data_IF_618315449748
#
_entry.id   IF_618315449748
#
_cell.length_a   1.000
_cell.length_b   1.000
_cell.length_c   1.000
_cell.angle_alpha   90.00
_cell.angle_beta   90.00
_cell.angle_gamma   90.00
#
_symmetry.space_group_name_H-M   'P 1'
#
loop_
_entity.id
_entity.type
_entity.pdbx_description
1 polymer ?
#
# COMPACT_ATOMS: atom_id res chain seq x y z
N UNK A 1 -14.50 0.14 -2.68
CA UNK A 1 -13.98 0.02 -4.10
C UNK A 1 -12.58 0.33 -4.06
N UNK A 2 -11.74 -0.17 -5.29
CA UNK A 2 -10.14 -0.56 -5.33
C UNK A 2 -9.98 0.58 -5.65
N UNK A 3 -8.71 0.94 -5.24
CA UNK A 3 -7.37 1.93 -5.60
C UNK A 3 -5.71 1.39 -5.69
N UNK A 4 -5.78 1.89 -7.49
CA UNK A 4 -4.91 1.69 -7.83
C UNK A 4 -3.52 2.60 -7.67
N UNK A 5 -3.92 3.29 -6.16
CA UNK A 5 -2.55 3.86 -6.17
C UNK A 5 -1.52 3.14 -5.11
N UNK A 6 -2.04 1.99 -5.12
CA UNK A 6 -0.85 0.74 -4.29
C UNK A 6 0.30 0.73 -4.72
N UNK A 7 0.56 1.49 -5.49
CA UNK A 7 2.49 1.76 -6.05
C UNK A 7 2.83 2.52 -4.79
N UNK A 8 1.93 3.19 -4.12
CA UNK A 8 2.58 4.54 -3.12
C UNK A 8 1.98 3.69 -1.46
N UNK A 9 1.50 2.91 -1.30
CA UNK A 9 1.06 2.35 0.46
C UNK A 9 2.47 1.78 0.66
N UNK A 10 3.33 0.96 -0.15
CA UNK A 10 4.80 0.62 0.51
C UNK A 10 5.91 1.75 0.91
N UNK A 11 5.77 2.92 0.13
CA UNK A 11 6.47 3.82 -0.04
C UNK A 11 6.65 4.51 1.69
N UNK A 12 5.73 4.19 2.10
CA UNK A 12 5.52 4.92 3.22
C UNK A 12 6.11 3.79 4.80
N UNK A 13 6.68 2.23 4.34
CA UNK A 13 7.65 1.95 5.06
C UNK A 13 8.96 2.20 5.11
N UNK A 14 9.06 2.86 4.64
CA UNK A 14 10.85 3.38 4.50
C UNK A 14 11.10 4.34 5.84
N UNK A 15 10.65 5.22 6.22
CA UNK A 15 10.64 5.59 7.78
C UNK A 15 11.59 4.98 8.57
N UNK A 16 11.00 3.53 8.34
CA UNK A 16 11.76 2.75 9.82
C UNK A 16 13.47 1.97 9.76
N UNK A 17 13.88 2.37 8.26
CA UNK A 17 15.28 1.97 8.00
C UNK A 17 16.43 2.88 7.84
N UNK A 18 16.44 4.39 8.30
CA UNK A 18 16.77 5.29 8.72
C UNK A 18 17.12 5.67 10.38
N UNK A 19 17.68 5.79 10.93
CA UNK A 19 18.24 5.66 12.26
C UNK A 19 18.83 7.94 11.67
N UNK A 20 17.93 8.56 10.96
CA UNK A 20 17.87 9.70 10.86
C UNK A 20 16.41 10.28 10.09
N UNK A 21 15.94 10.38 10.87
CA UNK A 21 14.55 11.68 10.32
C UNK A 21 14.68 11.79 8.89
N UNK A 22 14.41 11.59 7.91
CA UNK A 22 13.90 11.81 7.10
C UNK A 22 12.31 12.31 6.58
N UNK A 23 11.62 12.89 6.85
CA UNK A 23 10.82 13.69 7.33
C UNK A 23 9.79 12.43 5.81
N UNK A 24 8.34 12.36 6.00
CA UNK A 24 7.69 11.93 4.98
C UNK A 24 7.78 13.56 4.00
N UNK A 25 8.13 13.21 2.68
CA UNK A 25 7.65 14.75 1.97
C UNK A 25 5.83 14.94 1.42
N UNK A 26 5.36 15.35 3.08
CA UNK A 26 4.07 15.99 2.81
C UNK A 26 4.28 17.02 1.82
N UNK A 27 3.95 17.66 0.48
CA UNK A 27 3.83 18.06 0.13
C UNK A 27 2.49 18.75 -0.59
N UNK A 28 1.44 19.11 0.29
CA UNK A 28 0.03 19.80 -0.16
C UNK A 28 0.62 20.93 -1.22
N UNK A 29 0.47 20.85 -2.60
CA UNK A 29 0.61 22.12 -3.53
C UNK A 29 -0.99 22.54 -3.64
N UNK A 30 -0.95 23.58 -3.33
CA UNK A 30 -2.23 24.37 -3.93
C UNK A 30 -1.79 25.21 -5.28
N UNK A 31 -3.12 24.39 -6.26
CA UNK A 31 -2.88 25.29 -7.42
C UNK A 31 -2.66 24.53 -8.75
N UNK A 32 -3.61 24.56 -9.56
CA UNK A 32 -3.58 23.91 -10.68
C UNK A 32 -2.53 23.56 -11.97
N UNK A 33 -2.13 22.57 -11.93
CA UNK A 33 -1.54 21.93 -13.14
C UNK A 33 -1.94 20.93 -13.96
N UNK A 34 -1.79 21.12 -15.42
CA UNK A 34 -2.10 19.92 -16.16
C UNK A 34 -0.75 18.96 -16.39
N UNK A 35 -1.26 17.69 -16.20
CA UNK A 35 0.25 16.99 -16.60
C UNK A 35 0.08 15.86 -17.94
N UNK A 36 0.80 16.03 -18.96
CA UNK A 36 0.40 15.03 -19.74
C UNK A 36 1.23 13.58 -19.14
N UNK A 37 0.79 12.80 -19.59
CA UNK A 37 1.14 11.59 -18.77
C UNK A 37 2.10 11.01 -19.97
N UNK A 38 3.50 10.15 -19.34
CA UNK A 38 4.33 9.50 -20.44
C UNK A 38 3.71 8.48 -20.68
N UNK A 39 3.76 7.95 -22.01
CA UNK A 39 3.58 6.65 -23.03
C UNK A 39 4.18 5.51 -22.55
N UNK A 40 4.61 5.01 -21.75
CA UNK A 40 5.76 4.47 -21.57
C UNK A 40 5.45 3.37 -19.90
N UNK A 41 5.05 2.37 -19.83
CA UNK A 41 5.12 1.94 -18.35
C UNK A 41 6.35 1.47 -17.87
N UNK A 42 6.69 2.04 -16.73
CA UNK A 42 7.64 2.43 -15.93
C UNK A 42 8.05 0.91 -15.16
N UNK A 43 9.17 0.29 -16.10
CA UNK A 43 9.49 -0.99 -15.31
C UNK A 43 10.44 -1.06 -14.10
N UNK A 44 9.63 -1.76 -13.21
CA UNK A 44 9.56 -1.42 -11.98
C UNK A 44 11.25 -1.24 -11.29
N UNK A 45 11.77 -2.16 -11.06
CA UNK A 45 12.81 -2.51 -9.87
C UNK A 45 14.44 -1.24 -10.01
N UNK A 46 14.32 -1.80 -11.41
CA UNK A 46 16.09 -0.72 -11.33
C UNK A 46 15.78 0.53 -11.10
N UNK A 47 14.92 0.98 -11.71
CA UNK A 47 14.57 2.94 -12.19
C UNK A 47 13.58 3.00 -10.84
N UNK A 48 12.84 2.44 -10.20
CA UNK A 48 11.38 3.11 -9.34
C UNK A 48 11.99 3.33 -8.01
N UNK A 49 12.89 2.46 -7.61
CA UNK A 49 12.92 2.17 -6.27
C UNK A 49 14.34 3.26 -5.87
N UNK A 50 15.48 3.28 -6.79
CA UNK A 50 16.53 4.43 -6.68
C UNK A 50 15.78 6.05 -6.52
N UNK A 51 14.38 6.22 -7.41
CA UNK A 51 14.18 7.15 -7.03
C UNK A 51 14.04 8.18 -6.07
N UNK A 52 13.59 6.82 -4.96
CA UNK A 52 13.20 7.43 -3.54
C UNK A 52 14.28 7.63 -2.39
N UNK A 53 15.74 7.25 -3.61
CA UNK A 53 16.65 7.29 -2.65
C UNK A 53 16.99 6.20 -1.61
N UNK A 54 16.51 4.59 -2.37
CA UNK A 54 16.62 3.48 -1.58
C UNK A 54 17.85 3.39 -2.38
N UNK A 55 18.90 2.19 -1.76
CA UNK A 55 19.71 1.35 -2.41
C UNK A 55 19.18 0.41 -2.68
N UNK A 56 18.77 0.14 -3.94
CA UNK A 56 18.86 -1.60 -4.49
C UNK A 56 19.58 -2.37 -4.34
N UNK A 57 21.26 -2.13 -4.34
CA UNK A 57 22.26 -2.79 -4.45
C UNK A 57 22.05 -3.61 -2.93
N UNK A 58 21.57 -3.34 -1.85
CA UNK A 58 21.54 -3.89 -0.40
C UNK A 58 19.98 -4.80 -0.81
N UNK A 59 20.59 -6.25 -0.73
CA UNK A 59 19.90 -6.91 -0.26
C UNK A 59 19.01 -7.39 0.73
N UNK A 60 19.68 -6.96 1.64
CA UNK A 60 19.16 -6.84 3.12
C UNK A 60 18.13 -6.04 3.67
N UNK A 61 17.64 -5.31 2.51
CA UNK A 61 16.18 -4.28 3.16
C UNK A 61 15.26 -4.87 3.41
N UNK A 62 14.34 -4.48 4.58
CA UNK A 62 13.61 -4.90 5.24
C UNK A 62 13.43 -6.19 5.94
N UNK A 63 14.77 -7.09 6.15
CA UNK A 63 15.59 -7.92 7.12
C UNK A 63 14.63 -7.88 8.06
N UNK A 64 13.78 -9.00 8.90
CA UNK A 64 13.00 -8.86 10.07
C UNK A 64 12.18 -8.25 10.17
N UNK A 65 11.49 -7.93 9.54
CA UNK A 65 10.49 -7.33 9.30
C UNK A 65 9.03 -8.23 8.70
N UNK A 66 8.15 -8.45 9.06
CA UNK A 66 6.87 -8.72 8.29
C UNK A 66 6.05 -7.94 7.33
N UNK A 67 6.25 -7.78 6.18
CA UNK A 67 5.26 -6.65 5.91
C UNK A 67 3.26 -7.82 5.65
N UNK A 68 2.29 -7.22 6.12
CA UNK A 68 1.38 -7.65 5.88
C UNK A 68 0.24 -7.02 4.49
N UNK A 69 -0.24 -7.71 3.95
CA UNK A 69 -1.41 -7.57 2.64
C UNK A 69 -2.65 -8.25 2.83
N UNK A 70 -3.45 -6.84 2.99
CA UNK A 70 -5.36 -7.47 3.25
C UNK A 70 -5.91 -7.53 1.70
N UNK A 71 -6.15 -8.49 0.88
CA UNK A 71 -7.26 -8.08 -0.28
C UNK A 71 -7.97 -9.44 -0.25
N UNK A 72 -9.18 -8.84 -0.82
CA UNK A 72 -10.56 -9.85 -1.26
C UNK A 72 -10.45 -10.61 -1.94
N UNK A 73 -10.70 -11.86 -2.23
CA UNK A 73 -10.88 -12.96 -2.97
C UNK A 73 -9.54 -13.72 -3.06
N UNK A 74 -9.65 -14.72 -3.91
CA UNK A 74 -9.04 -16.18 -3.61
C UNK A 74 -7.36 -16.07 -3.85
N UNK A 75 -6.85 -14.46 -5.11
CA UNK A 75 -5.77 -14.55 -5.67
C UNK A 75 -4.87 -16.11 -5.67
N UNK A 76 -5.39 -16.85 -6.84
CA UNK A 76 -5.01 -18.76 -6.44
C UNK A 76 -3.19 -18.22 -7.56
N UNK A 77 -3.31 -17.46 -7.86
CA UNK A 77 -1.68 -17.09 -8.86
C UNK A 77 -1.10 -16.34 -8.24
N UNK A 78 -1.04 -15.82 -7.21
CA UNK A 78 -0.05 -15.02 -5.99
C UNK A 78 1.13 -15.21 -6.23
N UNK A 79 1.43 -16.57 -5.67
CA UNK A 79 2.96 -17.36 -5.59
C UNK A 79 3.89 -17.44 -6.84
N UNK A 80 3.43 -17.45 -7.56
CA UNK A 80 3.78 -17.88 -9.29
C UNK A 80 4.11 -16.96 -9.63
N UNK A 81 3.28 -15.82 -9.74
CA UNK A 81 3.28 -14.26 -10.48
C UNK A 81 3.98 -13.85 -9.40
N UNK A 82 4.36 -14.00 -8.55
CA UNK A 82 5.17 -13.17 -7.93
C UNK A 82 7.09 -13.74 -7.68
N UNK A 83 6.91 -15.07 -7.76
CA UNK A 83 8.22 -15.88 -8.33
C UNK A 83 8.88 -15.61 -9.91
N UNK A 84 7.40 -15.47 -10.97
CA UNK A 84 8.62 -14.81 -12.24
C UNK A 84 8.55 -13.22 -12.05
N UNK A 85 7.68 -12.44 -11.20
CA UNK A 85 8.31 -10.90 -11.22
C UNK A 85 9.62 -11.07 -10.24
N UNK A 86 10.01 -11.77 -9.54
CA UNK A 86 11.10 -11.79 -8.55
C UNK A 86 12.56 -12.16 -9.40
N UNK A 87 11.73 -12.76 -10.50
CA UNK A 87 12.92 -13.68 -11.55
C UNK A 87 13.62 -12.50 -12.77
N UNK A 88 12.09 -12.06 -12.95
CA UNK A 88 12.33 -10.53 -13.84
C UNK A 88 13.10 -9.28 -13.52
N UNK A 89 12.93 -9.18 -12.27
CA UNK A 89 13.32 -7.83 -11.58
C UNK A 89 14.72 -8.00 -10.56
N UNK A 90 15.45 -9.82 -10.71
CA UNK A 90 16.74 -10.05 -10.56
C UNK A 90 16.68 -10.18 -9.06
N UNK A 91 15.36 -9.83 -7.92
CA UNK A 91 15.42 -10.57 -6.95
C UNK A 91 15.15 -11.91 -6.16
N UNK A 92 15.78 -12.17 -4.85
CA UNK A 92 15.70 -13.13 -5.06
C UNK A 92 14.36 -13.94 -4.19
N UNK A 93 14.24 -15.25 -4.14
CA UNK A 93 13.02 -15.45 -3.54
C UNK A 93 12.39 -15.02 -2.57
N UNK A 94 11.46 -14.59 -2.81
CA UNK A 94 10.28 -13.74 -1.67
C UNK A 94 10.32 -14.96 -0.50
N UNK A 95 10.05 -14.18 0.65
CA UNK A 95 9.73 -15.15 2.11
C UNK A 95 8.23 -14.80 2.11
N UNK A 96 7.50 -15.65 1.22
CA UNK A 96 6.01 -15.54 1.00
C UNK A 96 5.42 -16.47 2.15
N UNK A 97 4.53 -16.00 2.40
CA UNK A 97 3.47 -16.29 2.98
C UNK A 97 1.46 -15.93 2.60
N UNK A 98 1.31 -17.18 2.54
CA UNK A 98 -0.78 -16.80 2.12
C UNK A 98 -1.38 -17.44 3.48
N UNK A 99 -2.67 -16.55 4.06
CA UNK A 99 -3.28 -16.87 4.67
C UNK A 99 -4.93 -16.69 4.28
N UNK A 100 -5.81 -17.25 4.94
CA UNK A 100 -7.52 -16.82 4.94
C UNK A 100 -7.78 -16.14 6.15
N UNK A 101 -8.83 -14.99 5.98
CA UNK A 101 -9.39 -14.05 6.88
C UNK A 101 -9.13 -14.76 8.18
N UNK A 102 -9.18 -16.15 8.11
CA UNK A 102 -8.98 -16.62 9.75
C UNK A 102 -7.76 -17.69 10.60
N UNK A 103 -6.80 -16.92 9.31
CA UNK A 103 -5.27 -17.37 9.94
C UNK A 103 -5.02 -18.78 9.23
N UNK A 104 -5.90 -19.37 8.39
CA UNK A 104 -6.11 -20.75 7.77
C UNK A 104 -5.38 -20.86 6.50
N UNK A 105 -5.84 -22.06 5.16
CA UNK A 105 -5.44 -21.85 4.07
C UNK A 105 -6.78 -22.37 3.26
N UNK A 106 -7.84 -22.52 3.95
CA UNK A 106 -9.23 -22.46 3.33
C UNK A 106 -9.38 -21.17 2.18
N UNK A 107 -8.89 -21.36 1.53
CA UNK A 107 -8.76 -19.38 0.66
C UNK A 107 -10.33 -19.67 -0.20
N UNK A 108 -10.40 -18.56 -0.46
CA UNK A 108 -11.93 -18.39 -1.02
C UNK A 108 -11.69 -18.62 -2.10
N UNK A 109 -12.56 -18.27 -3.28
CA UNK A 109 -12.74 -18.49 -5.39
C UNK A 109 -12.46 -17.08 -5.53
N UNK A 110 -11.33 -17.20 -6.43
CA UNK A 110 -10.78 -15.82 -7.11
C UNK A 110 -12.02 -14.86 -7.64
N UNK A 111 -11.97 -13.44 -7.83
CA UNK A 111 -12.33 -12.57 -8.36
C UNK A 111 -12.80 -13.09 -9.17
N UNK A 112 -14.65 -13.22 -9.53
CA UNK A 112 -14.87 -13.18 -10.92
C UNK A 112 -14.81 -11.99 -12.03
N UNK A 113 -14.32 -10.89 -11.82
CA UNK A 113 -13.97 -9.94 -12.31
C UNK A 113 -11.93 -10.02 -12.61
N UNK A 114 -11.60 -10.75 -12.34
CA UNK A 114 -10.63 -11.21 -12.32
C UNK A 114 -10.09 -11.20 -13.94
N UNK A 115 -11.00 -11.82 -15.08
CA UNK A 115 -10.98 -12.21 -16.10
C UNK A 115 -11.29 -10.65 -17.15
N UNK A 116 -11.77 -9.73 -16.43
CA UNK A 116 -11.58 -8.33 -17.21
C UNK A 116 -10.64 -7.96 -17.19
N UNK A 117 -9.84 -8.21 -16.00
CA UNK A 117 -8.43 -7.24 -15.48
C UNK A 117 -8.90 -6.50 -14.68
N UNK A 118 -10.18 -6.13 -14.25
CA UNK A 118 -10.97 -5.38 -13.05
C UNK A 118 -10.89 -6.09 -11.74
N UNK A 119 -10.46 -7.09 -11.33
CA UNK A 119 -10.38 -8.14 -10.52
C UNK A 119 -9.54 -7.55 -9.17
N UNK A 120 -9.80 -8.09 -8.35
CA UNK A 120 -9.04 -8.28 -6.81
C UNK A 120 -7.60 -8.92 -7.09
N UNK A 121 -7.35 -9.96 -8.24
CA UNK A 121 -6.06 -10.79 -8.65
C UNK A 121 -4.79 -9.36 -9.36
N UNK A 122 -5.71 -8.89 -10.19
CA UNK A 122 -4.44 -7.10 -10.28
C UNK A 122 -3.73 -6.87 -8.81
N UNK A 123 -4.60 -6.30 -8.10
CA UNK A 123 -4.49 -5.47 -6.65
C UNK A 123 -3.50 -6.31 -6.44
N UNK A 124 -3.92 -7.86 -5.82
CA UNK A 124 -3.11 -8.75 -5.13
C UNK A 124 -1.71 -8.57 -5.85
N UNK A 125 -1.95 -9.06 -7.06
CA UNK A 125 -0.29 -8.70 -7.55
C UNK A 125 0.48 -7.93 -7.87
N UNK A 126 0.01 -6.30 -7.31
CA UNK A 126 0.73 -4.78 -7.61
C UNK A 126 0.76 -5.13 -6.03
N UNK A 127 0.48 -5.49 -4.86
CA UNK A 127 0.72 -5.29 -3.78
C UNK A 127 1.63 -5.89 -3.16
N UNK A 128 2.25 -7.75 -3.93
CA UNK A 128 2.73 -8.17 -2.87
C UNK A 128 3.71 -8.20 -3.76
N UNK A 129 3.94 -7.64 -5.24
CA UNK A 129 5.20 -7.88 -6.32
C UNK A 129 6.00 -6.64 -6.11
N UNK A 130 5.08 -5.26 -5.66
CA UNK A 130 6.09 -4.01 -4.76
C UNK A 130 6.39 -4.10 -3.91
N UNK A 131 5.43 -5.09 -2.45
CA UNK A 131 6.09 -4.94 -1.23
C UNK A 131 7.39 -5.88 -1.50
N UNK A 132 7.70 -6.93 -2.17
CA UNK A 132 8.95 -7.80 -2.42
C UNK A 132 10.08 -6.81 -3.41
N UNK A 133 9.80 -6.09 -3.92
CA UNK A 133 10.67 -5.11 -4.83
C UNK A 133 11.23 -4.12 -3.50
N UNK A 134 10.73 -3.58 -2.60
CA UNK A 134 11.15 -2.56 -1.97
C UNK A 134 11.96 -3.23 -0.27
N UNK A 135 11.13 -4.60 -0.54
CA UNK A 135 11.92 -5.09 1.11
C UNK A 135 12.43 -6.50 0.63
N UNK A 136 12.99 -6.58 -0.36
CA UNK A 136 13.25 -8.53 -0.47
C UNK A 136 13.65 -9.42 0.44
N UNK A 137 14.28 -8.87 1.41
CA UNK A 137 14.58 -9.29 2.26
C UNK A 137 13.20 -9.73 3.68
N UNK A 138 12.26 -9.07 3.82
CA UNK A 138 11.03 -8.96 4.36
C UNK A 138 10.48 -10.61 4.44
N UNK A 139 9.62 -10.93 5.61
CA UNK A 139 8.39 -11.36 5.32
C UNK A 139 7.79 -10.90 4.88
N UNK A 140 6.50 -11.25 3.35
CA UNK A 140 5.36 -11.08 3.03
C UNK A 140 4.41 -11.56 3.60
N UNK A 141 3.39 -11.46 3.80
CA UNK A 141 2.07 -12.28 4.18
C UNK A 141 1.10 -11.64 3.55
N UNK A 142 0.37 -12.30 3.07
CA UNK A 142 -0.71 -12.24 1.89
C UNK A 142 -2.01 -12.81 2.98
N UNK A 143 -2.78 -11.80 3.21
CA UNK A 143 -4.32 -12.30 4.06
C UNK A 143 -5.39 -12.16 2.82
N UNK A 144 -5.86 -12.98 2.12
CA UNK A 144 -7.08 -13.18 1.43
C UNK A 144 -8.24 -13.33 2.04
N UNK A 145 -9.39 -12.40 1.75
CA UNK A 145 -10.66 -12.48 2.44
C UNK A 145 -11.88 -12.89 2.26
N UNK A 146 -12.91 -13.22 2.18
CA UNK A 146 -13.98 -14.38 1.42
C UNK A 146 -14.79 -13.25 0.34
N UNK A 147 -14.79 -11.64 1.01
CA UNK A 147 -15.16 -10.45 0.01
C UNK A 147 -14.60 -9.19 0.52
N UNK A 148 -14.99 -8.65 -0.46
CA UNK A 148 -14.55 -6.98 0.26
C UNK A 148 -15.51 -6.53 1.13
N UNK A 149 -16.05 -7.23 1.78
CA UNK A 149 -17.08 -6.41 3.22
C UNK A 149 -16.16 -5.85 4.67
N UNK A 150 -16.38 -4.83 4.79
CA UNK A 150 -15.95 -4.04 5.94
C UNK A 150 -15.63 -5.72 7.00
N UNK A 151 -16.83 -6.38 7.59
CA UNK A 151 -16.06 -7.33 8.59
C UNK A 151 -15.22 -8.24 7.62
N UNK A 152 -15.41 -8.51 6.65
CA UNK A 152 -14.00 -9.26 6.00
C UNK A 152 -12.71 -8.72 5.83
N UNK A 153 -12.57 -8.01 5.77
CA UNK A 153 -11.51 -6.82 5.91
C UNK A 153 -10.91 -6.49 7.10
N UNK A 154 -11.77 -6.55 7.96
CA UNK A 154 -11.19 -5.85 9.40
C UNK A 154 -10.79 -7.50 10.18
N UNK A 155 -11.56 -8.74 9.57
CA UNK A 155 -10.97 -9.99 9.77
C UNK A 155 -9.67 -10.08 9.31
N UNK A 156 -9.25 -9.92 8.26
CA UNK A 156 -7.89 -10.25 7.44
C UNK A 156 -7.17 -9.06 8.37
N UNK A 157 -7.34 -7.56 8.80
CA UNK A 157 -6.51 -6.56 9.44
C UNK A 157 -6.24 -7.81 10.88
N UNK A 158 -6.99 -8.20 11.57
CA UNK A 158 -6.71 -9.28 12.64
C UNK A 158 -6.14 -9.95 12.38
N UNK A 159 -6.16 -10.85 11.50
CA UNK A 159 -5.01 -11.77 11.16
C UNK A 159 -3.93 -11.72 10.74
N UNK A 160 -3.75 -10.63 9.96
CA UNK A 160 -2.23 -9.89 9.77
C UNK A 160 -1.06 -9.39 11.23
N UNK A 161 -2.41 -8.79 12.79
CA UNK A 161 -1.46 -8.52 13.65
C UNK A 161 -1.39 -10.19 14.02
N UNK A 162 -2.32 -10.77 14.39
CA UNK A 162 -2.17 -12.39 14.95
C UNK A 162 -0.96 -13.45 14.10
N UNK A 163 -0.25 -12.76 12.77
CA UNK A 163 0.73 -13.75 12.43
C UNK A 163 2.09 -12.56 12.32
N UNK A 164 1.78 -11.85 12.93
CA UNK A 164 3.14 -10.71 13.73
C UNK A 164 3.51 -9.75 12.87
N UNK A 165 2.43 -9.24 11.73
CA UNK A 165 2.74 -7.94 10.81
C UNK A 165 3.39 -7.06 11.56
N UNK A 166 4.59 -6.23 11.28
CA UNK A 166 5.14 -5.10 11.71
C UNK A 166 4.31 -4.14 10.72
N UNK A 167 4.06 -3.73 9.38
CA UNK A 167 3.61 -3.42 8.82
C UNK A 167 2.19 -3.88 8.29
N UNK A 168 1.09 -3.44 7.96
CA UNK A 168 0.03 -3.54 7.21
C UNK A 168 -0.48 -2.61 5.71
N UNK A 169 -0.11 -3.30 4.39
CA UNK A 169 -0.61 -2.72 3.63
C UNK A 169 -2.41 -2.80 3.10
N UNK A 170 -3.12 -1.81 3.07
CA UNK A 170 -4.27 -1.94 2.60
C UNK A 170 -4.67 -1.18 1.38
N UNK A 171 -4.42 -1.15 0.31
CA UNK A 171 -5.03 -0.89 -1.07
C UNK A 171 -6.16 -0.99 -1.63
N UNK A 172 -7.32 -0.62 -0.58
CA UNK A 172 -8.43 -0.57 -0.54
C UNK A 172 -9.47 0.83 0.19
N UNK A 173 -10.53 0.83 -0.78
CA UNK A 173 -11.26 2.26 -0.25
C UNK A 173 -12.37 2.24 0.24
N UNK A 174 -13.22 3.24 0.55
CA UNK A 174 -14.84 3.32 0.69
C UNK A 174 -15.07 4.72 1.40
N UNK A 175 -15.92 4.79 0.94
CA UNK A 175 -17.39 6.37 1.57
C UNK A 175 -16.90 6.29 3.04
N UNK A 176 -16.06 7.74 3.39
CA UNK A 176 -16.31 7.62 4.83
C UNK A 176 -17.34 7.54 5.72
N UNK A 177 -17.57 7.35 7.18
CA UNK A 177 -18.58 6.98 7.75
C UNK A 177 -19.31 5.31 8.07
N UNK A 178 -18.64 5.11 7.18
CA UNK A 178 -18.43 3.60 7.98
C UNK A 178 -17.66 2.83 8.62
N UNK A 179 -17.92 2.48 10.02
CA UNK A 179 -17.01 2.27 11.05
C UNK A 179 -16.54 0.56 10.84
N UNK A 180 -17.37 -0.01 10.25
CA UNK A 180 -16.28 -1.50 9.93
C UNK A 180 -14.93 -1.64 10.48
N UNK A 181 -14.11 -1.40 9.59
CA UNK A 181 -12.76 -1.34 10.31
C UNK A 181 -12.05 -0.83 11.17
N UNK A 182 -13.25 0.20 11.63
CA UNK A 182 -12.20 1.14 12.77
C UNK A 182 -12.01 0.43 14.46
N UNK A 183 -12.46 -0.38 15.14
CA UNK A 183 -12.10 -1.36 15.90
C UNK A 183 -10.65 -2.61 15.57
N UNK A 184 -10.75 -2.69 14.17
CA UNK A 184 -9.66 -3.74 14.31
C UNK A 184 -8.20 -3.12 13.31
N UNK A 185 -8.55 -1.37 13.37
CA UNK A 185 -7.85 -0.40 12.98
C UNK A 185 -6.82 -0.10 14.09
N UNK A 186 -7.77 0.27 15.37
CA UNK A 186 -7.26 0.76 16.72
C UNK A 186 -6.50 -0.84 17.17
N UNK A 187 -7.14 -1.75 17.13
CA UNK A 187 -6.51 -3.12 17.47
C UNK A 187 -5.24 -3.38 16.99
N UNK A 188 -4.68 -3.17 15.96
CA UNK A 188 -3.17 -3.09 15.12
C UNK A 188 -2.63 -2.14 15.90
N UNK A 189 -3.08 -1.17 15.87
CA UNK A 189 -2.24 0.33 15.85
C UNK A 189 -1.78 -0.06 17.55
N UNK A 190 -3.08 -0.46 18.27
CA UNK A 190 -2.20 -0.54 19.96
C UNK A 190 -1.39 -1.51 19.90
N UNK A 191 -1.01 -2.74 19.04
CA UNK A 191 -0.48 -4.21 18.42
C UNK A 191 1.03 -3.58 18.52
N UNK A 192 1.14 -2.10 17.97
CA UNK A 192 2.47 -1.36 18.11
C UNK A 192 2.05 -2.11 16.12
N UNK A 193 1.33 -2.05 15.63
CA UNK A 193 2.09 -2.48 13.91
C UNK A 193 1.54 -0.89 13.18
N UNK A 194 2.16 -0.48 12.71
CA UNK A 194 2.15 0.23 11.31
C UNK A 194 1.08 0.28 10.40
N UNK A 195 0.02 0.89 9.94
CA UNK A 195 -1.03 0.74 9.00
C UNK A 195 -0.55 1.72 8.13
N UNK A 196 -0.85 1.06 6.40
CA UNK A 196 -1.22 2.17 5.96
C UNK A 196 -2.04 2.02 4.70
N UNK A 197 -2.74 2.62 4.47
CA UNK A 197 -3.95 2.90 3.50
C UNK A 197 -3.76 3.79 2.63
N UNK A 198 -4.29 3.51 1.32
CA UNK A 198 -4.73 4.52 -0.03
C UNK A 198 -5.02 5.21 0.16
N UNK A 199 -4.96 6.60 -0.34
CA UNK A 199 -6.28 7.82 0.02
C UNK A 199 -7.08 7.46 -0.75
N UNK A 200 -6.98 7.00 -1.96
CA UNK A 200 -7.70 6.90 -3.12
C UNK A 200 -7.31 7.31 -4.39
N UNK A 201 -8.22 6.77 -5.21
CA UNK A 201 -8.10 7.05 -7.22
C UNK A 201 -9.61 7.83 -7.68
N UNK A 202 -10.33 8.59 -7.00
CA UNK A 202 -11.05 9.58 -7.41
C UNK A 202 -11.03 10.83 -7.35
N UNK A 203 -9.77 10.94 -6.89
CA UNK A 203 -9.47 12.37 -6.12
C UNK A 203 -10.46 12.45 -4.65
N UNK A 204 -11.04 14.15 -4.72
CA UNK A 204 -11.26 14.53 -3.17
C UNK A 204 -12.80 13.42 -3.63
N UNK A 205 -13.19 13.32 -2.08
CA UNK A 205 -12.48 14.06 -1.16
C UNK A 205 -12.14 12.45 -0.23
N UNK A 206 -11.93 12.66 1.24
CA UNK A 206 -11.19 11.53 2.31
C UNK A 206 -12.02 10.39 1.95
N UNK A 207 -11.34 9.32 2.46
CA UNK A 207 -12.36 7.49 2.31
C UNK A 207 -11.43 7.09 3.44
N UNK A 208 -11.99 5.88 3.69
CA UNK A 208 -11.89 5.29 4.58
C UNK A 208 -11.11 3.88 3.98
N UNK A 209 -10.42 3.48 4.49
CA UNK A 209 -9.54 3.42 5.76
C UNK A 209 -8.72 4.86 5.94
N UNK A 210 -8.23 5.41 5.09
CA UNK A 210 -7.41 6.55 5.12
C UNK A 210 -7.54 7.81 5.55
N UNK A 211 -9.19 7.46 5.99
CA UNK A 211 -9.19 8.61 6.98
C UNK A 211 -9.15 8.81 8.36
N UNK A 212 -8.55 7.57 8.78
CA UNK A 212 -8.29 6.66 10.02
C UNK A 212 -7.47 7.41 10.92
N UNK A 213 -7.58 7.89 12.21
CA UNK A 213 -6.45 8.30 12.71
C UNK A 213 -4.88 7.66 13.43
N UNK A 214 -5.74 6.22 13.13
CA UNK A 214 -4.88 4.40 13.25
C UNK A 214 -3.67 4.64 11.95
N UNK A 215 -4.21 5.35 10.97
CA UNK A 215 -3.79 4.83 9.40
C UNK A 215 -2.65 6.14 9.20
N UNK A 216 -1.63 5.61 8.21
CA UNK A 216 -0.77 6.31 7.64
C UNK A 216 -1.52 6.75 6.09
N UNK A 217 -2.24 7.59 6.11
CA UNK A 217 -3.35 7.97 4.70
C UNK A 217 -1.55 8.03 3.70
N UNK A 218 -1.62 7.12 1.79
CA UNK A 218 -0.78 7.55 1.15
C UNK A 218 -1.95 7.65 -0.15
N UNK A 219 -1.44 8.83 -0.36
CA UNK A 219 -1.74 9.64 -1.88
C UNK A 219 -0.85 9.69 -2.98
N UNK A 220 -0.89 9.83 -4.12
CA UNK A 220 -0.66 9.54 -5.52
C UNK A 220 0.24 10.77 -6.17
N UNK A 221 1.53 10.86 -6.57
CA UNK A 221 2.14 11.68 -7.65
C UNK A 221 2.29 10.98 -9.04
N UNK A 222 2.65 12.07 -9.85
CA UNK A 222 3.21 11.78 -11.27
C UNK A 222 4.52 12.02 -11.17
N UNK A 223 5.66 11.09 -10.99
CA UNK A 223 6.36 10.58 -10.91
C UNK A 223 7.10 11.13 -12.40
N UNK A 224 8.07 11.90 -12.37
CA UNK A 224 9.32 12.72 -13.81
C UNK A 224 10.39 12.10 -13.08
N UNK A 225 11.15 11.09 -14.43
CA UNK A 225 12.53 10.72 -14.37
C UNK A 225 13.43 11.43 -15.79
N UNK A 226 14.50 11.81 -14.93
CA UNK A 226 15.33 12.23 -16.54
C UNK A 226 15.58 10.88 -17.22
N UNK A 227 16.03 11.47 -18.38
CA UNK A 227 16.96 10.39 -18.91
C UNK A 227 17.98 9.26 -18.72
N UNK A 228 18.31 9.93 -17.65
CA UNK A 228 19.60 8.68 -16.98
C UNK A 228 19.10 8.09 -15.74
N UNK A 229 17.57 8.26 -15.54
CA UNK A 229 16.74 7.49 -14.54
C UNK A 229 17.10 8.03 -13.06
N UNK A 230 17.90 9.27 -13.32
CA UNK A 230 17.58 10.16 -11.76
C UNK A 230 15.95 11.05 -11.62
N UNK A 231 15.85 11.23 -10.30
CA UNK A 231 14.63 11.91 -9.70
C UNK A 231 14.68 13.27 -10.44
N UNK A 232 13.37 13.59 -11.23
CA UNK A 232 13.30 14.96 -12.16
C UNK A 232 12.22 15.82 -11.32
N UNK A 233 11.04 15.49 -10.88
CA UNK A 233 10.08 15.97 -10.08
C UNK A 233 8.71 15.34 -9.91
N UNK A 234 8.31 15.53 -9.02
CA UNK A 234 6.86 14.95 -8.46
C UNK A 234 5.83 16.29 -8.99
N UNK A 235 4.30 16.01 -9.14
CA UNK A 235 3.42 16.66 -8.99
C UNK A 235 2.40 16.17 -8.82
N UNK A 236 0.99 16.37 -7.80
CA UNK A 236 -0.36 15.99 -7.65
C UNK A 236 -0.53 15.12 -9.09
N UNK A 237 -0.91 13.77 -8.36
CA UNK A 237 -2.02 12.59 -9.63
C UNK A 237 -3.60 13.52 -9.10
N UNK A 238 -3.98 14.00 -10.03
CA UNK A 238 -5.18 14.38 -9.92
C UNK A 238 -6.09 13.06 -9.62
N UNK A 239 -6.08 12.09 -9.62
CA UNK A 239 -6.67 11.03 -9.43
C UNK A 239 -6.56 10.96 -7.80
N UNK A 240 -5.64 11.41 -7.13
CA UNK A 240 -5.18 11.22 -5.56
C UNK A 240 -6.08 11.38 -5.26
N UNK A 241 -6.65 10.49 -3.90
CA UNK A 241 -7.47 11.25 -3.15
C UNK A 241 -7.18 11.63 -1.78
N UNK A 242 -8.02 12.66 -1.33
CA UNK A 242 -7.41 13.44 -0.31
C UNK A 242 -8.46 14.48 -0.02
N UNK A 243 -8.41 14.92 1.47
CA UNK A 243 -9.43 15.57 1.91
C UNK A 243 -9.27 16.16 3.45
N UNK A 244 -10.31 16.46 4.31
CA UNK A 244 -10.25 16.81 5.70
C UNK A 244 -11.29 16.04 5.71
N UNK A 245 -11.34 14.29 6.90
CA UNK A 245 -12.13 14.12 6.96
C UNK A 245 -13.71 14.60 7.67
N UNK A 246 -14.74 14.23 7.07
CA UNK A 246 -15.91 14.89 7.97
C UNK A 246 -16.62 13.94 9.50
N UNK A 247 -15.60 13.11 9.47
CA UNK A 247 -16.05 11.94 10.72
C UNK A 247 -15.05 11.53 11.81
N UNK A 248 -13.55 11.98 11.34
CA UNK A 248 -12.21 12.21 12.41
C UNK A 248 -11.78 13.44 12.53
N UNK A 249 -11.46 13.84 13.56
CA UNK A 249 -10.80 14.87 14.06
C UNK A 249 -9.43 14.71 13.80
N UNK A 250 -8.84 16.09 13.40
CA UNK A 250 -7.18 16.01 13.30
C UNK A 250 -6.64 15.79 14.61
N UNK A 251 -5.30 14.70 14.47
CA UNK A 251 -4.87 14.62 15.45
C UNK A 251 -3.83 15.83 16.37
N UNK A 252 -3.48 16.21 17.35
CA UNK A 252 -2.41 17.12 17.80
C UNK A 252 -1.36 17.49 16.89
N UNK A 253 -0.70 16.55 16.57
CA UNK A 253 0.45 16.25 15.34
C UNK A 253 0.03 17.28 13.95
N UNK A 254 -1.43 16.71 13.35
CA UNK A 254 -1.80 17.27 12.24
C UNK A 254 -2.32 18.81 12.41
N UNK A 255 -2.89 19.44 13.44
CA UNK A 255 -3.23 20.39 13.86
C UNK A 255 -2.15 21.79 13.84
N UNK A 256 -0.89 21.13 13.97
CA UNK A 256 0.20 21.90 13.80
C UNK A 256 0.86 22.19 12.24
N UNK A 257 -0.06 21.28 11.45
CA UNK A 257 0.95 21.38 10.28
C UNK A 257 0.26 22.91 9.25
N UNK A 258 1.19 23.42 8.42
CA UNK A 258 0.45 24.21 7.63
C UNK A 258 -0.91 23.71 6.28
N UNK A 259 -1.36 24.40 6.76
CA UNK A 259 -2.44 24.12 5.82
C UNK A 259 -3.55 23.20 6.44
N UNK A 260 -3.87 23.07 8.02
CA UNK A 260 -5.17 22.68 8.85
C UNK A 260 -5.48 23.66 9.39
#
# INVERSE_FOLDING_TARGET
>A
MRSLASLVVLLALLSVCFAGVRRPHFKILGKHVHPDATAKPFNPASKFVPLYGIDTSDSSRGAGQTICIVDAYGASTAQSDLAIFSSQNGLGTASFQKYDQNGGTNYPKDDPDDASGDGWGVETALDVQTAHLIAPAAKIVLVVTDSASDDDLAAGIQTCVDKGANHISLSFGGPEGDNGLDDALESAYESGVSIFASAGDSGAEAESPASSQYVVAVGGTNLRANSDGSFASETAWSGSGGGCSKYTAAIPEQKSAAGY
#
